data_IF_915974770319
#
_entry.id   IF_915974770319
#
_cell.length_a   1.000
_cell.length_b   1.000
_cell.length_c   1.000
_cell.angle_alpha   90.00
_cell.angle_beta   90.00
_cell.angle_gamma   90.00
#
_symmetry.space_group_name_H-M   'P 1'
#
loop_
_entity.id
_entity.type
_entity.pdbx_description
1 polymer ?
#
# COMPACT_ATOMS: atom_id res chain seq x y z
N UNK A 1 26.81 31.28 5.48
CA UNK A 1 25.57 31.82 5.33
C UNK A 1 24.96 30.72 3.88
N UNK A 2 25.24 31.14 3.02
CA UNK A 2 24.53 29.61 1.70
C UNK A 2 25.08 28.75 1.70
N UNK A 3 26.11 28.26 2.47
CA UNK A 3 26.62 27.10 2.70
C UNK A 3 26.00 26.37 3.99
N UNK A 4 24.87 26.80 4.97
CA UNK A 4 23.99 26.83 6.08
C UNK A 4 22.75 26.29 5.51
N UNK A 5 22.22 27.09 4.65
CA UNK A 5 20.95 26.76 3.69
C UNK A 5 20.45 25.92 3.05
N UNK A 6 22.02 25.49 2.18
CA UNK A 6 22.67 24.34 1.53
C UNK A 6 22.47 23.01 2.09
N UNK A 7 23.38 23.15 3.22
CA UNK A 7 22.93 21.63 3.91
C UNK A 7 21.80 21.74 4.60
N UNK A 8 20.81 22.70 4.90
CA UNK A 8 19.59 22.44 5.53
C UNK A 8 18.43 21.94 4.47
N UNK A 9 18.56 22.76 3.02
CA UNK A 9 17.88 21.85 2.29
C UNK A 9 18.56 20.38 1.76
N UNK A 10 19.47 20.07 2.06
CA UNK A 10 20.22 18.84 1.66
C UNK A 10 19.83 17.74 2.92
N UNK A 11 19.21 18.38 4.00
CA UNK A 11 18.96 17.42 4.85
C UNK A 11 17.12 16.90 4.52
N UNK A 12 16.71 18.35 4.30
CA UNK A 12 15.33 18.33 3.90
C UNK A 12 15.04 17.32 2.74
N UNK A 13 15.61 17.21 1.46
CA UNK A 13 15.89 16.38 0.73
C UNK A 13 16.14 14.89 0.61
N UNK A 14 17.14 14.95 1.63
CA UNK A 14 17.43 13.22 2.03
C UNK A 14 16.63 12.71 3.28
N UNK A 15 15.47 13.33 3.96
CA UNK A 15 14.64 12.90 4.85
C UNK A 15 13.20 12.90 3.85
N UNK A 16 12.83 13.50 2.89
CA UNK A 16 12.02 13.34 2.17
C UNK A 16 11.88 12.24 1.02
N UNK A 17 13.67 11.78 0.81
CA UNK A 17 13.99 10.95 0.13
C UNK A 17 13.69 9.27 0.12
N UNK A 18 14.58 9.68 1.78
CA UNK A 18 14.17 8.32 2.62
C UNK A 18 12.64 7.64 2.91
N UNK A 19 11.93 9.06 2.81
CA UNK A 19 10.06 8.49 3.24
C UNK A 19 9.49 8.02 2.16
N UNK A 20 10.31 8.56 0.94
CA UNK A 20 9.32 8.30 -0.13
C UNK A 20 9.98 6.78 -0.60
N UNK A 21 11.66 6.54 -0.27
CA UNK A 21 11.90 5.26 -0.63
C UNK A 21 11.23 4.41 0.90
N UNK A 22 10.77 4.46 2.14
CA UNK A 22 10.52 3.65 2.44
C UNK A 22 9.20 3.54 2.38
N UNK A 23 8.34 4.21 1.62
CA UNK A 23 6.78 4.11 1.17
C UNK A 23 6.50 3.31 0.39
N UNK A 24 7.24 3.53 -1.00
CA UNK A 24 7.50 2.80 -2.15
C UNK A 24 7.84 1.57 -1.64
N UNK A 25 8.79 1.37 -1.08
CA UNK A 25 9.46 -0.36 -0.30
C UNK A 25 7.97 -1.08 0.02
N UNK A 26 7.94 -0.68 1.05
CA UNK A 26 6.70 -0.78 2.00
C UNK A 26 4.89 -0.77 1.17
N UNK A 27 4.92 -0.31 0.30
CA UNK A 27 3.87 0.11 -0.75
C UNK A 27 4.07 -1.74 -1.38
N UNK A 28 4.89 -1.70 -2.22
CA UNK A 28 5.39 -2.81 -2.96
C UNK A 28 5.22 -4.19 -2.17
N UNK A 29 5.42 -4.30 -1.35
CA UNK A 29 5.70 -5.39 -0.41
C UNK A 29 4.22 -5.91 0.59
N UNK A 30 3.64 -5.02 0.39
CA UNK A 30 1.66 -4.88 0.71
C UNK A 30 0.91 -5.11 -0.92
N UNK A 31 1.37 -4.85 -1.68
CA UNK A 31 0.94 -5.37 -3.22
C UNK A 31 0.99 -6.66 -2.98
N UNK A 32 2.21 -7.10 -3.10
CA UNK A 32 2.67 -8.93 -3.44
C UNK A 32 1.89 -9.67 -2.72
N UNK A 33 1.81 -9.12 -1.08
CA UNK A 33 0.83 -9.49 -0.22
C UNK A 33 -0.34 -10.23 -0.81
N UNK A 34 -1.22 -8.46 -0.83
CA UNK A 34 -2.51 -8.60 -1.14
C UNK A 34 -2.82 -9.79 -2.38
N UNK A 35 -1.71 -9.91 -3.25
CA UNK A 35 -1.67 -10.94 -4.67
C UNK A 35 -1.65 -12.09 -4.43
N UNK A 36 -1.38 -12.43 -3.30
CA UNK A 36 -1.11 -13.76 -2.86
C UNK A 36 -2.77 -14.22 -2.23
N UNK A 37 -2.84 -13.18 -1.23
CA UNK A 37 -3.92 -13.80 -0.70
C UNK A 37 -5.49 -13.92 -1.55
N UNK A 38 -5.26 -12.71 -3.03
CA UNK A 38 -6.55 -12.69 -3.29
C UNK A 38 -6.10 -13.83 -4.67
N UNK A 39 -4.96 -14.16 -5.15
CA UNK A 39 -4.80 -15.66 -5.79
C UNK A 39 -5.33 -16.80 -4.61
N UNK A 40 -5.53 -17.30 -3.69
CA UNK A 40 -5.73 -18.20 -3.19
C UNK A 40 -6.83 -18.02 -2.72
N UNK A 41 -7.99 -16.89 -2.42
CA UNK A 41 -9.54 -16.73 -2.78
C UNK A 41 -10.16 -17.21 -3.60
N UNK A 42 -9.24 -16.90 -4.60
CA UNK A 42 -9.83 -16.82 -6.30
C UNK A 42 -10.15 -18.43 -6.72
N UNK A 43 -9.12 -18.91 -5.81
CA UNK A 43 -9.60 -21.00 -6.32
C UNK A 43 -10.54 -21.28 -5.90
N UNK A 44 -10.64 -20.62 -4.26
CA UNK A 44 -11.89 -21.00 -3.41
C UNK A 44 -13.10 -20.21 -3.76
N UNK A 45 -13.26 -19.42 -4.76
CA UNK A 45 -14.55 -18.56 -5.43
C UNK A 45 -15.12 -19.67 -6.30
N UNK A 46 -14.13 -19.99 -7.24
CA UNK A 46 -14.52 -20.94 -8.09
C UNK A 46 -15.09 -22.81 -7.93
N UNK A 47 -14.84 -22.69 -6.51
CA UNK A 47 -15.06 -23.88 -6.17
C UNK A 47 -16.90 -23.76 -5.44
N UNK A 48 -16.99 -22.71 -4.72
CA UNK A 48 -18.05 -22.13 -3.84
C UNK A 48 -19.22 -21.96 -5.18
N UNK A 49 -18.79 -21.39 -6.06
CA UNK A 49 -19.58 -20.94 -7.19
C UNK A 49 -20.05 -22.20 -8.01
N UNK A 50 -19.06 -23.46 -8.47
CA UNK A 50 -19.68 -24.38 -8.96
C UNK A 50 -20.78 -25.16 -7.94
N UNK A 51 -20.85 -24.44 -6.43
CA UNK A 51 -21.78 -25.03 -5.98
C UNK A 51 -22.90 -24.44 -5.70
N UNK A 52 -22.77 -23.50 -6.27
CA UNK A 52 -24.35 -22.34 -6.36
C UNK A 52 -24.62 -21.82 -5.27
N UNK A 53 -23.43 -21.58 -4.51
CA UNK A 53 -24.24 -21.11 -3.28
C UNK A 53 -23.21 -19.34 -2.82
N UNK A 54 -22.79 -18.81 -3.69
CA UNK A 54 -22.21 -17.17 -3.69
C UNK A 54 -22.45 -16.48 -4.75
N UNK A 55 -22.84 -15.51 -4.57
CA UNK A 55 -22.99 -14.23 -5.91
C UNK A 55 -21.09 -13.40 -6.00
N UNK A 56 -20.78 -13.06 -7.27
CA UNK A 56 -19.59 -12.65 -7.31
C UNK A 56 -19.46 -11.26 -6.71
N UNK A 57 -20.43 -10.72 -6.45
CA UNK A 57 -20.64 -8.98 -5.63
C UNK A 57 -20.24 -8.87 -4.64
N UNK A 58 -21.06 -9.77 -3.29
CA UNK A 58 -20.99 -9.74 -2.43
C UNK A 58 -19.92 -10.48 -1.70
N UNK A 59 -19.08 -11.33 -2.36
CA UNK A 59 -17.95 -11.82 -1.81
C UNK A 59 -16.63 -10.47 -2.11
N UNK A 60 -16.70 -9.77 -2.93
CA UNK A 60 -15.92 -8.74 -3.09
C UNK A 60 -15.70 -8.17 -2.27
N UNK A 61 -17.31 -7.09 -2.12
CA UNK A 61 -17.04 -6.42 -0.89
C UNK A 61 -16.51 -6.73 0.37
N UNK A 62 -17.32 -8.05 0.30
CA UNK A 62 -16.21 -8.50 1.90
C UNK A 62 -14.65 -8.98 1.98
N UNK A 63 -14.52 -9.06 0.95
CA UNK A 63 -12.84 -9.11 0.39
C UNK A 63 -11.99 -7.96 0.64
N UNK A 64 -12.75 -6.65 0.15
CA UNK A 64 -12.64 -5.32 0.19
C UNK A 64 -12.69 -4.47 1.73
N UNK A 65 -13.25 -4.66 2.35
CA UNK A 65 -13.59 -4.80 3.87
C UNK A 65 -12.91 -5.00 4.32
N UNK A 66 -12.16 -6.81 4.35
CA UNK A 66 -11.35 -7.29 5.36
C UNK A 66 -9.59 -6.54 4.66
N UNK A 67 -9.46 -6.55 4.07
CA UNK A 67 -7.99 -5.52 3.57
C UNK A 67 -8.46 -4.80 3.77
N UNK A 68 -9.23 -3.40 3.56
CA UNK A 68 -9.29 -2.27 3.98
C UNK A 68 -8.74 -1.85 5.69
N UNK A 69 -9.65 -2.97 6.82
CA UNK A 69 -9.11 -2.96 7.72
C UNK A 69 -7.56 -3.39 8.14
N UNK A 70 -7.37 -4.35 7.23
CA UNK A 70 -5.74 -4.80 7.78
C UNK A 70 -4.67 -3.86 7.41
N UNK A 71 -5.15 -3.22 6.34
CA UNK A 71 -4.12 -1.92 6.03
C UNK A 71 -4.17 -0.78 6.13
N UNK A 72 -5.79 -0.47 7.30
CA UNK A 72 -5.58 0.59 8.36
C UNK A 72 -4.84 0.64 9.68
N UNK A 73 -4.82 -0.97 10.15
CA UNK A 73 -3.56 -0.99 11.31
C UNK A 73 -2.30 -0.95 10.85
N UNK A 74 -2.13 -1.43 9.62
CA UNK A 74 -0.93 -1.82 9.34
C UNK A 74 0.24 -0.06 9.16
N UNK A 75 -0.88 0.56 8.42
CA UNK A 75 -0.59 2.08 8.20
C UNK A 75 -0.49 2.74 9.43
N UNK A 76 -1.37 2.21 10.45
CA UNK A 76 -1.47 3.01 11.51
C UNK A 76 0.14 2.70 12.42
N UNK A 77 0.69 1.44 12.28
CA UNK A 77 2.02 0.97 12.76
C UNK A 77 3.14 2.08 12.24
N UNK A 78 3.10 2.11 10.80
CA UNK A 78 3.98 2.19 9.55
C UNK A 78 4.03 4.25 10.44
N UNK A 79 2.76 4.52 10.50
CA UNK A 79 2.61 6.02 10.94
C UNK A 79 3.25 6.22 11.88
N UNK A 80 3.60 5.56 12.81
CA UNK A 80 4.13 5.83 14.67
C UNK A 80 5.26 5.68 14.02
N UNK A 81 5.61 4.70 13.45
CA UNK A 81 7.49 3.77 13.63
C UNK A 81 7.98 5.71 12.56
N UNK A 82 7.85 5.99 11.56
CA UNK A 82 8.29 6.83 10.54
C UNK A 82 7.98 8.26 11.57
N UNK A 83 6.95 9.14 12.03
CA UNK A 83 6.45 10.09 13.24
C UNK A 83 7.86 9.76 14.20
N UNK A 84 7.98 8.53 14.59
CA UNK A 84 9.32 9.13 15.83
C UNK A 84 10.36 8.59 14.88
N UNK A 85 10.64 7.91 14.10
CA UNK A 85 12.07 8.55 13.35
C UNK A 85 12.19 9.89 12.97
N UNK A 86 11.29 10.36 12.79
CA UNK A 86 11.60 11.91 11.97
C UNK A 86 12.05 12.62 13.11
N UNK A 87 11.55 12.39 14.51
CA UNK A 87 11.49 13.26 15.25
C UNK A 87 10.31 14.94 15.66
N UNK A 88 9.40 14.18 14.75
CA UNK A 88 8.80 16.12 14.89
C UNK A 88 8.05 16.18 15.98
N UNK A 89 7.92 17.66 15.77
CA UNK A 89 6.81 17.92 17.46
C UNK A 89 5.50 17.02 17.47
N UNK A 90 5.29 16.59 18.62
CA UNK A 90 4.13 15.61 18.77
C UNK A 90 3.12 16.43 18.93
N UNK A 91 2.74 16.86 17.98
CA UNK A 91 1.02 17.59 17.56
C UNK A 91 0.15 16.26 17.28
N UNK A 92 -0.91 16.04 17.91
CA UNK A 92 -1.91 15.18 17.50
C UNK A 92 -2.72 15.62 15.79
N UNK A 93 -2.95 17.01 15.35
CA UNK A 93 -3.11 17.28 14.58
C UNK A 93 -2.17 16.80 13.52
N UNK A 94 -1.28 17.57 13.82
CA UNK A 94 -0.01 16.87 12.43
C UNK A 94 -0.34 15.54 12.39
N UNK A 95 -0.34 14.49 13.08
CA UNK A 95 -0.09 13.53 13.62
C UNK A 95 -1.24 12.55 12.34
N UNK A 96 -2.54 13.04 13.08
CA UNK A 96 -3.64 13.12 12.03
C UNK A 96 -4.08 12.86 10.59
N UNK A 97 -3.17 14.00 10.28
CA UNK A 97 -3.06 14.42 9.14
C UNK A 97 -1.60 13.31 8.39
N UNK A 98 -0.92 13.10 8.48
CA UNK A 98 0.65 12.03 8.03
C UNK A 98 -0.38 10.78 7.90
N UNK A 99 -1.03 10.45 9.04
CA UNK A 99 -1.52 9.22 9.40
C UNK A 99 -2.58 8.97 7.77
N UNK A 100 -3.29 10.16 7.41
CA UNK A 100 -4.26 10.21 6.59
C UNK A 100 -3.99 10.13 5.30
N UNK A 101 -2.95 10.76 4.48
CA UNK A 101 -2.10 10.93 3.91
C UNK A 101 -1.32 9.33 3.26
N UNK A 102 -0.61 8.51 4.07
CA UNK A 102 0.09 7.68 4.32
C UNK A 102 -0.98 6.56 4.12
N UNK A 103 -2.43 6.61 4.71
CA UNK A 103 -3.61 5.62 4.87
C UNK A 103 -4.29 6.01 3.42
N UNK A 104 -4.08 6.97 2.77
CA UNK A 104 -4.51 7.22 1.27
C UNK A 104 -3.81 6.24 -0.14
N UNK A 105 -3.03 6.84 0.07
CA UNK A 105 -1.40 6.02 -0.50
C UNK A 105 -2.03 4.82 -0.54
N UNK A 106 -1.74 3.72 0.63
CA UNK A 106 -1.42 2.29 0.95
C UNK A 106 -2.94 1.96 0.73
N UNK A 107 -3.66 2.55 0.96
CA UNK A 107 -5.01 2.13 0.00
C UNK A 107 -5.51 1.79 -1.40
N UNK A 108 -4.87 2.99 -2.08
CA UNK A 108 -4.76 3.00 -3.70
C UNK A 108 -3.51 1.77 -3.91
N UNK A 109 -2.80 1.71 -3.55
CA UNK A 109 -1.78 0.48 -3.71
C UNK A 109 -2.61 -0.40 -4.08
N UNK A 110 -3.32 -0.97 -2.51
CA UNK A 110 -3.97 -1.99 -2.05
C UNK A 110 -5.42 -2.32 -3.00
N UNK A 111 -6.08 -1.15 -3.37
CA UNK A 111 -6.90 -1.24 -4.65
C UNK A 111 -6.48 -1.47 -6.09
N UNK A 112 -5.26 -0.51 -6.48
CA UNK A 112 -4.80 -1.07 -7.76
C UNK A 112 -4.43 -2.19 -7.82
N UNK A 113 -3.21 -3.15 -6.72
CA UNK A 113 -3.11 -4.45 -7.04
C UNK A 113 -4.07 -5.49 -6.94
N UNK A 114 -5.50 -5.19 -6.16
CA UNK A 114 -6.61 -6.36 -6.66
C UNK A 114 -7.11 -6.36 -7.64
N UNK A 115 -7.19 -4.83 -8.27
CA UNK A 115 -7.88 -4.92 -9.58
C UNK A 115 -6.68 -5.57 -10.75
N UNK A 116 -5.45 -5.59 -10.68
CA UNK A 116 -4.30 -5.78 -12.24
C UNK A 116 -4.69 -7.63 -11.87
N UNK A 117 -4.64 -8.08 -10.11
CA UNK A 117 -5.33 -9.84 -10.48
C UNK A 117 -6.41 -10.30 -10.73
N UNK A 118 -7.52 -9.36 -10.70
CA UNK A 118 -8.87 -10.01 -11.51
C UNK A 118 -8.82 -10.05 -12.50
N UNK A 119 -7.72 -8.27 -13.09
CA UNK A 119 -7.84 -8.50 -15.11
C UNK A 119 -7.22 -9.69 -15.58
N UNK A 120 -6.29 -10.47 -14.42
CA UNK A 120 -5.29 -11.02 -15.00
C UNK A 120 -5.82 -12.59 -14.95
N UNK A 121 -5.19 -13.35 -15.98
CA UNK A 121 -5.43 -15.10 -15.87
C UNK A 121 -4.83 -16.02 -15.11
N UNK A 122 -3.40 -15.67 -14.82
CA UNK A 122 -2.14 -16.20 -14.67
C UNK A 122 -1.99 -15.15 -13.01
N UNK A 123 -1.19 -16.29 -12.34
CA UNK A 123 -0.72 -15.91 -10.88
C UNK A 123 0.61 -14.96 -11.24
N UNK A 124 1.19 -15.51 -12.35
CA UNK A 124 2.77 -14.37 -12.38
C UNK A 124 2.47 -13.20 -13.02
N UNK A 125 1.96 -12.98 -13.89
CA UNK A 125 1.35 -11.32 -14.83
C UNK A 125 1.56 -10.66 -13.83
N UNK A 126 0.33 -10.95 -12.82
CA UNK A 126 0.31 -9.47 -11.53
C UNK A 126 1.54 -8.96 -11.24
N UNK A 127 2.37 -9.67 -10.61
CA UNK A 127 3.67 -9.42 -10.15
C UNK A 127 4.36 -8.72 -11.42
N UNK A 128 4.33 -8.81 -12.34
CA UNK A 128 5.25 -8.53 -13.66
C UNK A 128 4.63 -6.93 -13.64
N UNK A 129 3.30 -7.03 -14.03
CA UNK A 129 2.76 -5.56 -14.29
C UNK A 129 2.99 -5.18 -12.93
N UNK A 130 2.77 -5.04 -11.60
CA UNK A 130 2.88 -4.79 -10.60
C UNK A 130 4.73 -3.76 -10.69
N UNK A 131 5.34 -4.78 -11.05
CA UNK A 131 7.24 -4.31 -10.93
C UNK A 131 6.74 -3.46 -12.31
N UNK A 132 6.65 -3.21 -12.99
CA UNK A 132 6.47 -2.28 -14.30
C UNK A 132 6.10 -1.02 -13.88
N UNK A 133 5.04 -1.22 -13.17
CA UNK A 133 4.18 0.08 -12.78
C UNK A 133 5.09 0.40 -11.74
N UNK A 134 5.82 0.21 -10.57
CA UNK A 134 6.29 0.40 -9.21
C UNK A 134 7.91 0.75 -10.18
N UNK A 135 8.23 0.54 -11.24
CA UNK A 135 9.24 1.34 -11.93
C UNK A 135 9.04 2.15 -12.80
N UNK A 136 8.18 2.51 -12.86
CA UNK A 136 7.57 3.61 -13.87
C UNK A 136 7.20 4.72 -12.99
N UNK A 137 7.00 4.54 -11.68
CA UNK A 137 6.66 5.49 -10.69
C UNK A 137 7.92 6.21 -10.31
N UNK A 138 8.53 5.10 -10.35
CA UNK A 138 10.24 5.70 -9.68
C UNK A 138 11.30 6.23 -10.61
N UNK A 139 10.74 6.43 -11.71
CA UNK A 139 11.08 6.98 -13.23
C UNK A 139 10.63 8.49 -13.22
#
# INVERSE_FOLDING_TARGET
>A
LLSQQTAQQQDLMNLLAAMYAAVLFLGATNASAVESVVAIERTVFYRERAAGMYSELPYAFAQVAIETIYVAIQTFLYTLLLYSMIGFEWKVQKFLWFYYYILMCFIYFTMYGMMVVALTPGHQIPAIVMSFFLSFWNL
#
